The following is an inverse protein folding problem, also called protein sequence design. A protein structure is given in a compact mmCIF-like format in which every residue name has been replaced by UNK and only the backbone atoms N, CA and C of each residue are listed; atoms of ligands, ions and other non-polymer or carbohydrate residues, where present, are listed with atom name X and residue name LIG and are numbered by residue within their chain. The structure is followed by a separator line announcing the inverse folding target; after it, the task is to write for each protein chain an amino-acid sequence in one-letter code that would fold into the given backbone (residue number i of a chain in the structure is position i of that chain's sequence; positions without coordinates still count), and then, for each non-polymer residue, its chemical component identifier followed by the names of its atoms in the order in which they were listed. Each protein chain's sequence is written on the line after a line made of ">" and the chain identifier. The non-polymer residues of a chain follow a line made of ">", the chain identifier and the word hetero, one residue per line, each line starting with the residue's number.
data_IF_989700182362
#
_entry.id   IF_989700182362
#
_cell.length_a   1.000
_cell.length_b   1.000
_cell.length_c   1.000
_cell.angle_alpha   90.00
_cell.angle_beta   90.00
_cell.angle_gamma   90.00
#
_symmetry.space_group_name_H-M   'P 1'
#
loop_
_entity.id
_entity.type
_entity.pdbx_description
1 polymer ?
#
# COMPACT_ATOMS: atom_id res chain seq x y z
N UNK A 1 9.32 4.46 2.94
CA UNK A 1 7.86 5.27 2.48
C UNK A 1 8.55 6.96 2.12
N UNK A 2 7.75 8.04 1.09
CA UNK A 2 8.76 9.29 0.52
C UNK A 2 7.88 9.92 1.07
N UNK A 3 8.10 11.45 2.01
CA UNK A 3 7.35 12.08 2.30
C UNK A 3 7.12 12.77 1.03
N UNK A 4 8.21 13.07 -0.05
CA UNK A 4 8.07 14.15 -0.89
C UNK A 4 7.32 14.00 -2.14
N UNK A 5 6.63 12.63 -2.16
CA UNK A 5 5.88 12.02 -3.45
C UNK A 5 4.41 12.47 -2.87
N UNK A 6 3.60 12.44 -4.00
CA UNK A 6 2.33 13.06 -4.37
C UNK A 6 1.53 11.85 -5.04
N UNK A 7 0.64 11.53 -4.65
CA UNK A 7 -0.62 11.12 -5.21
C UNK A 7 -0.95 11.84 -7.11
N UNK A 8 -1.33 10.79 -7.83
CA UNK A 8 -1.64 11.03 -9.41
C UNK A 8 -0.39 10.96 -10.12
N UNK A 9 0.07 10.39 -9.92
CA UNK A 9 1.34 10.11 -11.15
C UNK A 9 1.88 8.72 -11.02
N UNK A 10 2.69 8.14 -11.51
CA UNK A 10 3.48 6.85 -12.07
C UNK A 10 3.74 6.38 -10.07
N UNK A 11 4.05 6.85 -9.49
CA UNK A 11 4.84 7.03 -8.35
C UNK A 11 3.94 6.91 -6.99
N UNK A 12 2.72 6.60 -7.09
CA UNK A 12 1.20 6.35 -5.94
C UNK A 12 1.86 5.47 -5.06
N UNK A 13 2.62 4.08 -5.61
CA UNK A 13 3.14 3.46 -4.50
C UNK A 13 3.79 3.55 -3.39
N UNK A 14 4.94 4.59 -3.76
CA UNK A 14 5.72 4.99 -3.36
C UNK A 14 5.80 6.29 -2.00
N UNK A 15 4.81 7.04 -2.08
CA UNK A 15 3.98 7.79 -1.22
C UNK A 15 3.71 7.18 -0.25
N UNK A 16 4.12 8.09 0.88
CA UNK A 16 3.86 8.05 2.29
C UNK A 16 2.89 8.24 2.93
N UNK A 17 1.92 7.23 3.59
CA UNK A 17 0.96 7.28 4.01
C UNK A 17 0.16 6.63 3.08
N UNK A 18 0.38 6.24 1.63
CA UNK A 18 -0.50 5.51 0.94
C UNK A 18 -0.70 3.71 1.33
N UNK A 19 -1.47 3.53 0.88
CA UNK A 19 -1.79 2.14 1.12
C UNK A 19 -2.15 1.12 -0.56
N UNK A 20 -1.66 -0.08 -0.64
CA UNK A 20 -1.70 -0.15 -1.93
C UNK A 20 -2.40 -1.71 -1.49
N UNK A 21 -3.43 -2.01 -2.68
CA UNK A 21 -4.24 -3.21 -2.77
C UNK A 21 -3.90 -3.41 -4.35
N UNK A 22 -3.75 -5.12 -4.41
CA UNK A 22 -3.90 -5.30 -5.94
C UNK A 22 -4.34 -6.64 -5.95
N UNK A 23 -4.84 -7.55 -6.92
CA UNK A 23 -5.35 -8.20 -7.31
C UNK A 23 -5.13 -8.96 -8.48
N UNK A 24 -3.81 -10.20 -8.71
CA UNK A 24 -3.47 -10.60 -10.03
C UNK A 24 -2.26 -11.70 -9.60
N UNK A 25 -1.68 -11.71 -10.50
CA UNK A 25 -0.16 -13.13 -10.02
C UNK A 25 0.47 -12.68 -8.27
N UNK A 26 0.91 -13.37 -8.16
CA UNK A 26 1.30 -13.26 -7.04
C UNK A 26 2.99 -14.49 -6.90
N UNK A 27 3.42 -15.23 -7.80
CA UNK A 27 4.12 -16.04 -7.95
C UNK A 27 5.58 -15.46 -7.78
N UNK A 28 5.93 -14.51 -8.64
CA UNK A 28 7.30 -13.23 -8.36
C UNK A 28 7.31 -13.15 -6.59
N UNK A 29 6.51 -13.78 -5.63
CA UNK A 29 6.23 -12.95 -4.69
C UNK A 29 5.97 -14.36 -3.59
N UNK A 30 6.09 -15.51 -3.77
CA UNK A 30 5.55 -16.96 -3.61
C UNK A 30 4.43 -17.35 -2.83
N UNK A 31 3.81 -16.39 -3.88
CA UNK A 31 2.21 -16.84 -3.67
C UNK A 31 1.98 -17.49 -4.89
N UNK A 32 0.59 -18.42 -4.41
CA UNK A 32 -0.22 -19.43 -5.79
C UNK A 32 -1.03 -19.08 -6.73
N UNK A 33 -1.56 -17.50 -6.65
CA UNK A 33 -1.94 -16.95 -7.43
C UNK A 33 -1.29 -16.57 -9.11
N UNK A 34 -1.80 -17.50 -9.94
CA UNK A 34 -1.31 -17.30 -11.29
C UNK A 34 -2.10 -16.75 -12.27
N UNK A 35 -3.01 -15.99 -11.88
CA UNK A 35 -3.69 -15.09 -12.87
C UNK A 35 -2.81 -13.86 -13.82
N UNK A 36 -3.31 -14.18 -15.30
CA UNK A 36 -2.97 -13.73 -16.39
C UNK A 36 -2.83 -12.15 -16.22
N UNK A 37 -4.04 -11.40 -15.61
CA UNK A 37 -3.91 -9.90 -15.60
C UNK A 37 -3.56 -9.45 -13.79
N UNK A 38 -3.17 -8.03 -13.74
CA UNK A 38 -3.18 -7.59 -12.31
C UNK A 38 -3.75 -6.12 -12.72
N UNK A 39 -4.43 -5.92 -11.66
CA UNK A 39 -4.74 -4.38 -11.29
C UNK A 39 -4.36 -3.95 -9.99
N UNK A 40 -4.08 -2.44 -9.29
CA UNK A 40 -4.23 -2.33 -8.29
C UNK A 40 -4.28 -0.75 -7.84
N UNK A 41 -4.64 -0.90 -6.67
CA UNK A 41 -4.87 1.05 -6.60
C UNK A 41 -4.45 1.58 -5.06
N UNK A 42 -4.03 2.58 -5.52
CA UNK A 42 -3.71 3.36 -4.11
C UNK A 42 -4.85 4.03 -3.52
N UNK A 43 -4.90 4.15 -2.25
CA UNK A 43 -6.00 4.26 -1.17
C UNK A 43 -5.25 5.74 -0.30
N UNK A 44 -6.06 6.87 -0.17
CA UNK A 44 -5.39 7.98 0.39
C UNK A 44 -6.45 7.75 2.20
N UNK A 45 -5.61 8.26 2.82
CA UNK A 45 -6.36 8.33 3.93
C UNK A 45 -7.08 7.03 4.98
N UNK A 46 -6.15 5.58 4.90
CA UNK A 46 -6.48 4.60 4.68
C UNK A 46 -6.14 4.92 6.39
N UNK A 47 -6.89 4.01 7.30
CA UNK A 47 -6.26 3.69 8.97
C UNK A 47 -6.09 2.08 8.66
N UNK A 48 -4.55 1.36 9.01
CA UNK A 48 -4.02 -0.35 8.69
C UNK A 48 -3.61 -0.16 10.05
N UNK A 49 -4.34 -1.69 10.51
CA UNK A 49 -3.73 -2.16 11.63
C UNK A 49 -3.57 -3.42 10.86
N UNK A 50 -2.38 -4.32 11.73
CA UNK A 50 -1.54 -5.24 11.39
C UNK A 50 -1.13 -6.01 12.40
N UNK A 51 -2.04 -7.09 13.11
CA UNK A 51 -2.37 -7.82 13.96
C UNK A 51 -2.93 -7.28 15.27
N UNK A 52 -3.73 -6.38 15.37
CA UNK A 52 -4.42 -5.76 16.00
C UNK A 52 -3.66 -4.64 16.20
N UNK A 53 -2.82 -4.02 16.02
CA UNK A 53 -2.25 -3.12 16.15
C UNK A 53 -2.44 -2.04 15.42
N UNK A 54 -2.76 -1.03 15.59
CA UNK A 54 -2.99 0.38 14.70
C UNK A 54 -1.47 1.27 14.22
N UNK A 55 -0.94 1.04 12.98
CA UNK A 55 0.08 1.17 12.46
C UNK A 55 0.09 2.36 11.36
N UNK A 56 -1.02 2.68 10.96
CA UNK A 56 -1.20 4.01 10.67
C UNK A 56 -2.69 4.42 10.86
N UNK A 57 -3.26 5.85 10.54
CA UNK A 57 -4.43 6.55 10.83
C UNK A 57 -4.32 7.76 10.24
N UNK A 58 -5.79 7.41 9.49
CA UNK A 58 -5.83 8.70 8.31
C UNK A 58 -4.92 8.94 7.47
N UNK A 59 -3.80 7.92 6.97
CA UNK A 59 -2.80 7.81 5.75
C UNK A 59 -1.74 8.56 6.92
N UNK A 60 -1.30 8.50 8.17
CA UNK A 60 -0.52 8.92 8.92
C UNK A 60 0.05 7.94 9.90
N UNK A 61 1.40 7.70 9.62
CA UNK A 61 1.95 6.50 10.30
C UNK A 61 2.13 6.63 11.70
N UNK A 62 1.31 5.82 12.69
CA UNK A 62 2.10 5.85 13.80
C UNK A 62 2.98 5.56 14.93
N UNK A 63 4.41 5.24 13.64
CA UNK A 63 5.64 4.89 14.48
C UNK A 63 6.17 5.99 15.43
N UNK A 64 6.43 5.91 16.49
CA UNK A 64 7.32 6.91 17.01
C UNK A 64 8.28 7.47 16.42
N UNK A 65 8.83 8.51 15.82
CA UNK A 65 10.52 8.95 15.69
C UNK A 65 11.19 8.95 17.18
#
# INVERSE_FOLDING_TARGET
>A
MNPKLRHGFTQDDKVLGSTIVGFGHSGAKGGKNVASGTWWASMTKATVTISGQKVMEDGKLLVKS
#
